data_IF_968814327954
#
_entry.id   IF_968814327954
#
_cell.length_a   1.000
_cell.length_b   1.000
_cell.length_c   1.000
_cell.angle_alpha   90.00
_cell.angle_beta   90.00
_cell.angle_gamma   90.00
#
_symmetry.space_group_name_H-M   'P 1'
#
loop_
_entity.id
_entity.type
_entity.pdbx_description
1 polymer ?
#
# COMPACT_ATOMS: atom_id res chain seq x y z
N UNK A 1 -2.15 -9.41 -6.82
CA UNK A 1 -2.84 -7.78 -6.16
C UNK A 1 -3.34 -7.22 -6.93
N UNK A 2 -4.65 -6.73 -7.59
CA UNK A 2 -4.99 -5.55 -8.78
C UNK A 2 -5.42 -4.34 -7.80
N UNK A 3 -4.85 -3.22 -8.90
CA UNK A 3 -4.86 -2.16 -8.55
C UNK A 3 -6.13 -1.30 -7.64
N UNK A 4 -6.69 -1.89 -6.56
CA UNK A 4 -7.12 -1.14 -5.65
C UNK A 4 -6.71 0.62 -4.73
N UNK A 5 -6.94 1.61 -5.49
CA UNK A 5 -6.83 2.72 -4.13
C UNK A 5 -7.69 2.60 -3.42
N UNK A 6 -7.18 3.12 -2.08
CA UNK A 6 -7.95 3.29 -0.89
C UNK A 6 -8.96 4.65 -0.89
N UNK A 7 -9.80 4.40 -0.59
CA UNK A 7 -10.78 5.22 -0.16
C UNK A 7 -10.37 6.40 1.24
N UNK A 8 -9.90 7.29 0.98
CA UNK A 8 -9.50 8.40 2.04
C UNK A 8 -10.49 8.96 3.06
N UNK A 9 -10.52 8.94 4.17
CA UNK A 9 -11.40 9.49 5.20
C UNK A 9 -10.90 9.92 6.22
N UNK A 10 -11.03 11.63 6.32
CA UNK A 10 -10.53 12.33 6.84
C UNK A 10 -11.53 12.37 7.88
N UNK A 11 -11.12 12.59 9.20
CA UNK A 11 -12.04 12.33 10.68
C UNK A 11 -11.44 13.78 11.76
N UNK A 12 -12.48 14.81 11.49
CA UNK A 12 -11.72 16.07 11.93
C UNK A 12 -13.07 16.67 12.86
N UNK A 13 -14.26 15.83 12.94
CA UNK A 13 -14.97 15.78 14.26
C UNK A 13 -15.80 14.74 14.50
N UNK A 14 -16.87 14.67 15.48
CA UNK A 14 -18.01 13.48 16.04
C UNK A 14 -18.91 12.88 14.23
N UNK A 15 -19.33 14.04 13.78
CA UNK A 15 -20.19 13.68 13.11
C UNK A 15 -19.77 13.18 11.52
N UNK A 16 -18.38 12.91 11.54
CA UNK A 16 -17.66 12.41 10.40
C UNK A 16 -17.67 10.75 10.75
N UNK A 17 -17.51 10.68 12.33
CA UNK A 17 -17.46 9.30 12.91
C UNK A 17 -18.75 8.21 12.24
N UNK A 18 -19.88 8.98 12.05
CA UNK A 18 -21.06 8.16 11.61
C UNK A 18 -21.25 8.28 10.20
N UNK A 19 -20.41 9.10 9.12
CA UNK A 19 -20.18 9.03 8.21
C UNK A 19 -19.29 7.94 7.74
N UNK A 20 -18.25 7.82 8.04
CA UNK A 20 -17.09 6.78 7.54
C UNK A 20 -17.27 5.73 7.84
N UNK A 21 -18.44 5.30 9.25
CA UNK A 21 -18.77 4.21 9.30
C UNK A 21 -20.15 3.45 8.35
N UNK A 22 -20.97 4.59 7.81
CA UNK A 22 -21.92 4.40 7.11
C UNK A 22 -21.03 3.95 5.12
N UNK A 23 -20.36 4.79 4.72
CA UNK A 23 -19.39 4.87 3.86
C UNK A 23 -18.64 3.05 3.80
N UNK A 24 -18.08 3.21 4.75
CA UNK A 24 -17.17 1.53 4.58
C UNK A 24 -17.79 0.53 5.07
N UNK A 25 -18.80 0.88 5.79
CA UNK A 25 -20.23 -0.66 5.45
C UNK A 25 -20.92 -0.58 4.36
N UNK A 26 -21.06 0.53 3.44
CA UNK A 26 -21.99 0.55 2.32
C UNK A 26 -20.84 -0.55 1.26
N UNK A 27 -19.30 0.08 1.05
CA UNK A 27 -18.54 -1.04 0.16
C UNK A 27 -18.25 -1.95 1.00
N UNK A 28 -18.40 -2.47 2.14
CA UNK A 28 -18.32 -3.92 2.33
C UNK A 28 -19.83 -4.64 2.08
N UNK A 29 -20.76 -3.89 2.23
CA UNK A 29 -22.17 -4.63 1.99
C UNK A 29 -22.26 -4.92 0.01
N UNK A 30 -21.58 -3.72 -0.89
CA UNK A 30 -21.38 -3.74 -1.84
C UNK A 30 -20.62 -5.18 -2.76
N UNK A 31 -19.65 -5.31 -2.14
CA UNK A 31 -18.59 -6.04 -1.81
C UNK A 31 -19.09 -7.67 -1.77
N UNK A 32 -20.14 -7.81 -1.21
CA UNK A 32 -20.83 -8.86 -0.58
C UNK A 32 -20.17 -9.29 1.10
N UNK A 33 -20.14 -8.67 1.58
CA UNK A 33 -19.79 -9.23 2.99
C UNK A 33 -21.03 -9.66 3.87
N UNK A 34 -20.71 -10.57 4.85
CA UNK A 34 -21.50 -11.76 5.36
C UNK A 34 -22.25 -10.11 6.50
N UNK A 35 -23.78 -10.35 7.09
CA UNK A 35 -24.20 -9.70 8.39
C UNK A 35 -22.91 -9.58 9.24
N UNK A 36 -22.32 -10.58 9.52
CA UNK A 36 -21.60 -10.76 10.71
C UNK A 36 -20.30 -10.22 10.77
N UNK A 37 -19.95 -10.32 9.51
CA UNK A 37 -18.88 -9.18 9.31
C UNK A 37 -19.07 -7.61 9.04
N UNK A 38 -19.69 -7.53 8.35
CA UNK A 38 -20.51 -5.92 8.43
C UNK A 38 -20.65 -5.38 9.92
N UNK A 39 -20.96 -6.33 10.65
CA UNK A 39 -21.09 -5.70 12.08
C UNK A 39 -19.74 -5.45 12.39
N UNK A 40 -19.05 -6.52 12.56
CA UNK A 40 -17.62 -6.52 13.16
C UNK A 40 -16.58 -5.50 12.74
N UNK A 41 -16.86 -4.89 11.37
CA UNK A 41 -16.74 -3.84 10.88
C UNK A 41 -16.98 -2.92 11.43
N UNK A 42 -18.35 -2.17 11.62
CA UNK A 42 -18.73 -1.33 12.29
C UNK A 42 -18.08 -1.12 13.36
N UNK A 43 -17.95 -1.89 14.46
CA UNK A 43 -17.12 -1.83 15.43
C UNK A 43 -15.81 -1.32 15.63
N UNK A 44 -15.07 -1.91 14.52
CA UNK A 44 -13.64 -1.24 14.21
C UNK A 44 -13.79 -0.31 13.62
N UNK A 45 -14.65 0.01 12.82
CA UNK A 45 -13.90 1.74 12.28
C UNK A 45 -14.81 2.81 13.69
N UNK A 46 -15.62 2.65 14.15
CA UNK A 46 -16.06 3.39 15.52
C UNK A 46 -14.77 3.41 16.57
N UNK A 47 -13.77 1.83 16.77
CA UNK A 47 -12.96 2.37 17.50
C UNK A 47 -12.14 3.36 17.10
N UNK A 48 -11.28 2.82 15.88
CA UNK A 48 -10.78 3.55 15.25
C UNK A 48 -11.16 5.22 15.15
N UNK A 49 -12.11 5.71 14.67
CA UNK A 49 -12.26 6.98 14.67
C UNK A 49 -12.22 7.47 15.87
N UNK A 50 -13.06 6.76 17.22
CA UNK A 50 -12.75 7.21 18.54
C UNK A 50 -11.77 7.48 18.92
N UNK A 51 -10.85 6.59 18.46
CA UNK A 51 -9.28 6.85 19.06
C UNK A 51 -8.67 7.95 18.71
N UNK A 52 -9.26 8.25 17.17
CA UNK A 52 -8.46 10.03 16.22
C UNK A 52 -9.16 11.06 16.68
N UNK A 53 -10.29 10.80 17.36
CA UNK A 53 -10.92 12.07 17.84
C UNK A 53 -10.32 12.04 19.27
N UNK A 54 -10.05 11.11 20.40
CA UNK A 54 -9.83 11.21 21.54
C UNK A 54 -8.40 11.70 21.62
N UNK A 55 -7.50 11.16 21.00
CA UNK A 55 -5.98 11.23 21.08
C UNK A 55 -5.30 12.28 20.31
N UNK A 56 -5.52 11.94 19.31
CA UNK A 56 -4.71 12.63 17.69
C UNK A 56 -5.52 14.36 17.53
N UNK A 57 -6.92 14.38 17.86
CA UNK A 57 -7.61 15.87 17.27
C UNK A 57 -7.96 15.70 15.88
N UNK A 58 -7.29 14.87 15.14
CA UNK A 58 -6.86 14.90 13.58
C UNK A 58 -6.32 13.60 13.17
N UNK A 59 -7.19 13.06 12.08
CA UNK A 59 -6.45 12.09 11.59
C UNK A 59 -7.22 11.48 10.64
N UNK A 60 -6.73 10.44 10.01
CA UNK A 60 -7.61 9.65 8.49
C UNK A 60 -7.43 8.48 8.81
N UNK A 61 -8.65 7.32 8.09
CA UNK A 61 -8.88 6.56 7.58
C UNK A 61 -8.39 6.19 6.65
N UNK A 62 -7.58 5.22 5.72
CA UNK A 62 -7.39 4.50 4.88
C UNK A 62 -8.21 3.43 4.38
N UNK A 63 -9.61 3.45 3.85
CA UNK A 63 -10.25 1.49 3.23
C UNK A 63 -10.16 1.14 2.01
N UNK A 64 -9.60 0.53 1.71
CA UNK A 64 -9.26 -0.49 0.87
C UNK A 64 -9.95 -1.92 0.44
N UNK A 65 -10.79 -2.15 -0.50
CA UNK A 65 -11.12 -3.80 -0.93
C UNK A 65 -10.06 -4.18 -1.19
N UNK A 66 -9.22 -5.80 -0.99
CA UNK A 66 -8.85 -6.61 -2.24
C UNK A 66 -8.84 -8.12 -1.96
N UNK A 67 -8.30 -8.52 -2.59
CA UNK A 67 -8.35 -9.90 -2.61
C UNK A 67 -7.05 -10.79 -2.64
N UNK A 68 -7.21 -11.76 -2.14
CA UNK A 68 -5.93 -12.55 -1.77
C UNK A 68 -6.36 -14.27 -1.30
N UNK A 69 -5.73 -14.89 -2.52
CA UNK A 69 -6.10 -16.79 -2.79
C UNK A 69 -7.72 -16.48 -2.35
N UNK A 70 -7.98 -15.71 -3.25
CA UNK A 70 -9.75 -15.71 -3.88
C UNK A 70 -10.43 -15.48 -2.35
N UNK A 71 -9.82 -14.81 -1.73
CA UNK A 71 -10.80 -14.60 -0.81
C UNK A 71 -11.01 -13.08 -0.64
N UNK A 72 -12.15 -12.19 -0.41
CA UNK A 72 -12.33 -11.17 -0.34
C UNK A 72 -12.07 -10.74 1.08
N UNK A 73 -10.84 -8.96 0.94
CA UNK A 73 -11.06 -8.73 2.27
C UNK A 73 -10.85 -7.02 2.21
N UNK A 74 -11.30 -6.49 3.21
CA UNK A 74 -11.15 -5.25 3.46
C UNK A 74 -10.02 -4.35 4.69
N UNK A 75 -9.33 -3.55 3.80
CA UNK A 75 -8.16 -3.37 4.70
C UNK A 75 -8.22 -1.78 5.31
N UNK A 76 -8.01 -1.71 6.75
CA UNK A 76 -8.02 -0.43 7.24
C UNK A 76 -7.00 0.06 7.84
N UNK A 77 -6.71 1.17 7.70
CA UNK A 77 -5.29 1.90 8.05
C UNK A 77 -5.78 3.13 8.47
N UNK A 78 -5.95 3.40 9.90
CA UNK A 78 -5.90 4.25 11.26
C UNK A 78 -4.58 5.19 10.85
N UNK A 79 -4.58 6.69 10.65
CA UNK A 79 -3.36 7.26 10.84
C UNK A 79 -3.77 8.78 11.64
N UNK A 80 -2.68 8.80 12.35
CA UNK A 80 -2.23 10.03 13.32
C UNK A 80 -1.18 10.35 13.32
N UNK A 81 -1.41 11.80 13.73
CA UNK A 81 -0.17 12.86 14.16
C UNK A 81 -0.21 13.23 15.89
N UNK A 82 -0.74 12.18 16.31
CA UNK A 82 -1.34 12.40 17.94
C UNK A 82 0.28 12.32 18.94
N UNK A 83 0.34 12.39 20.17
CA UNK A 83 1.87 12.08 20.88
C UNK A 83 1.95 11.19 20.70
N UNK A 84 1.39 9.92 19.89
CA UNK A 84 2.07 8.64 20.19
C UNK A 84 1.84 7.69 21.32
N UNK A 85 2.29 6.39 21.58
CA UNK A 85 2.51 5.82 22.49
C UNK A 85 3.87 5.22 22.96
N UNK A 86 3.49 4.90 24.45
CA UNK A 86 5.14 4.63 24.77
C UNK A 86 5.37 3.19 24.62
N UNK A 87 4.41 2.25 25.28
CA UNK A 87 4.39 1.04 24.80
C UNK A 87 3.03 0.49 24.82
N UNK A 88 2.91 0.23 23.08
CA UNK A 88 2.10 -0.30 22.98
C UNK A 88 2.01 -1.86 23.39
N UNK A 89 2.55 -2.32 23.88
CA UNK A 89 2.47 -3.92 23.56
C UNK A 89 2.05 -4.07 25.31
N UNK A 90 2.44 -3.25 26.07
CA UNK A 90 1.95 -3.67 27.37
C UNK A 90 0.30 -2.79 27.82
N UNK A 91 0.14 -1.93 26.78
CA UNK A 91 -1.09 -1.14 26.61
C UNK A 91 -2.19 -2.45 25.91
N UNK A 92 -1.66 -3.18 24.86
CA UNK A 92 -2.48 -4.19 24.60
C UNK A 92 -2.80 -5.58 25.82
N UNK A 93 -1.63 -5.86 26.42
CA UNK A 93 -1.98 -6.84 27.27
C UNK A 93 -3.08 -6.64 28.48
N UNK A 94 -2.48 -5.45 29.78
CA UNK A 94 -3.37 -4.93 30.95
C UNK A 94 -4.72 -4.44 30.75
N UNK A 95 -5.17 -3.10 29.33
CA UNK A 95 -6.49 -2.93 29.65
C UNK A 95 -6.40 -1.84 30.01
N UNK A 96 -5.24 -1.70 31.30
CA UNK A 96 -4.57 -0.69 31.79
C UNK A 96 -4.09 0.81 30.79
N UNK A 97 -4.95 1.57 30.24
CA UNK A 97 -4.82 2.76 30.12
C UNK A 97 -5.16 3.89 30.99
N UNK A 98 -4.12 4.76 31.50
CA UNK A 98 -3.69 5.84 32.33
C UNK A 98 -4.93 6.59 31.65
N UNK A 99 -6.10 6.68 31.22
CA UNK A 99 -7.28 7.16 30.67
C UNK A 99 -8.39 6.06 30.58
N UNK A 100 -8.62 5.57 31.64
CA UNK A 100 -10.34 4.34 32.00
C UNK A 100 -10.61 4.07 30.30
N UNK A 101 -10.23 3.80 28.83
CA UNK A 101 -11.03 3.67 28.11
C UNK A 101 -10.35 3.32 26.87
N UNK A 102 -8.83 3.73 26.08
CA UNK A 102 -7.85 3.23 25.36
C UNK A 102 -8.05 1.63 25.14
N UNK A 103 -8.16 0.73 26.28
CA UNK A 103 -7.26 -0.34 26.06
C UNK A 103 -8.54 -1.16 25.92
N UNK A 104 -9.74 -1.35 25.94
CA UNK A 104 -11.18 -1.63 25.53
C UNK A 104 -11.11 -1.58 24.45
N UNK A 105 -11.09 -0.05 23.42
CA UNK A 105 -10.60 0.12 22.05
C UNK A 105 -10.31 -0.69 20.99
N UNK A 106 -9.00 -0.83 21.82
CA UNK A 106 -7.92 -1.22 20.63
C UNK A 106 -7.80 -2.70 21.03
N UNK A 107 -8.11 -3.67 22.03
CA UNK A 107 -9.04 -4.64 22.11
C UNK A 107 -10.39 -5.43 21.70
N UNK A 108 -10.85 -3.98 21.38
CA UNK A 108 -12.12 -5.08 20.59
C UNK A 108 -11.82 -5.11 19.25
N UNK A 109 -10.95 -3.67 18.47
CA UNK A 109 -10.07 -4.44 16.82
C UNK A 109 -9.36 -5.77 16.96
N UNK A 110 -8.27 -5.64 18.03
CA UNK A 110 -7.71 -6.65 17.58
C UNK A 110 -8.09 -8.22 18.13
N UNK A 111 -9.49 -8.26 18.69
CA UNK A 111 -10.07 -9.50 19.12
C UNK A 111 -11.02 -9.42 17.65
N UNK A 112 -11.86 -8.42 17.09
CA UNK A 112 -12.53 -8.66 15.95
C UNK A 112 -11.72 -8.90 14.25
N UNK A 113 -10.50 -8.41 14.45
CA UNK A 113 -9.99 -8.35 12.84
C UNK A 113 -9.24 -9.66 12.92
N UNK A 114 -8.83 -10.17 11.76
CA UNK A 114 -8.32 -11.33 11.70
C UNK A 114 -7.01 -10.98 11.17
N UNK A 115 -6.92 -9.57 11.32
CA UNK A 115 -5.18 -9.37 10.90
C UNK A 115 -5.24 -8.26 11.93
N UNK A 116 -4.19 -7.53 12.67
CA UNK A 116 -3.88 -6.06 13.54
C UNK A 116 -2.69 -6.28 13.78
N UNK A 117 -2.12 -4.83 13.67
CA UNK A 117 -0.89 -4.44 13.97
C UNK A 117 -1.11 -2.61 14.40
N UNK A 118 -0.26 -2.65 15.36
CA UNK A 118 -0.16 -1.39 15.73
C UNK A 118 1.35 -0.38 15.87
N UNK A 119 1.36 0.63 14.89
CA UNK A 119 2.83 0.63 15.04
C UNK A 119 2.60 2.67 15.85
N UNK A 120 3.32 2.78 16.55
CA UNK A 120 3.46 4.39 17.42
C UNK A 120 5.11 4.58 17.90
N UNK A 121 4.71 6.15 17.29
CA UNK A 121 6.38 6.77 18.39
C UNK A 121 6.04 7.72 19.04
N UNK A 122 6.93 8.26 20.17
CA UNK A 122 6.40 9.63 20.64
C UNK A 122 6.52 10.87 19.78
N UNK A 123 5.66 11.74 20.19
CA UNK A 123 5.95 12.90 19.27
C UNK A 123 5.64 12.70 17.84
N UNK A 124 5.59 11.66 17.20
CA UNK A 124 4.96 11.41 15.93
C UNK A 124 3.03 11.02 15.83
N UNK A 125 3.18 10.02 16.61
CA UNK A 125 1.64 9.71 15.94
C UNK A 125 1.57 7.98 16.22
N UNK A 126 0.48 7.67 15.67
CA UNK A 126 -0.06 6.12 15.82
C UNK A 126 -0.29 6.23 14.18
N UNK A 127 -0.24 4.61 14.07
CA UNK A 127 -0.66 4.19 12.64
C UNK A 127 -1.00 2.82 12.96
N UNK A 128 -2.10 2.63 12.99
CA UNK A 128 -2.97 1.40 13.07
C UNK A 128 -3.45 0.51 12.10
N UNK A 129 -3.17 -0.82 11.30
CA UNK A 129 -3.71 -1.46 10.45
C UNK A 129 -4.32 -2.74 10.67
N UNK A 130 -5.36 -3.05 10.39
CA UNK A 130 -6.80 -3.93 10.41
C UNK A 130 -7.06 -4.56 8.98
N UNK A 131 -7.05 -5.79 8.81
CA UNK A 131 -7.77 -6.76 7.75
C UNK A 131 -9.11 -7.73 8.53
N UNK A 132 -10.26 -7.40 7.60
CA UNK A 132 -11.59 -8.41 7.87
C UNK A 132 -11.07 -9.33 6.40
N UNK A 133 -11.55 -10.53 6.32
CA UNK A 133 -11.84 -11.45 5.41
C UNK A 133 -13.08 -11.69 5.63
N UNK A 134 -14.18 -12.00 4.60
CA UNK A 134 -15.60 -12.30 4.61
C UNK A 134 -15.55 -13.68 4.69
N UNK A 135 -14.93 -14.93 4.59
CA UNK A 135 -14.57 -15.84 5.03
C UNK A 135 -13.28 -15.39 5.79
N UNK A 136 -13.51 -15.72 7.00
CA UNK A 136 -11.97 -16.30 8.05
C UNK A 136 -11.45 -17.68 7.30
N UNK A 137 -10.54 -17.12 6.21
CA UNK A 137 -9.51 -18.66 5.93
C UNK A 137 -9.12 -18.65 7.44
N UNK A 138 -8.99 -20.03 7.56
CA UNK A 138 -8.17 -20.44 8.26
C UNK A 138 -6.80 -20.30 8.10
N UNK A 139 -6.23 -19.55 8.87
CA UNK A 139 -5.24 -18.84 9.15
C UNK A 139 -4.10 -19.99 9.72
N UNK A 140 -4.80 -21.80 8.83
CA UNK A 140 -3.19 -21.88 9.00
C UNK A 140 -1.75 -21.81 8.85
N UNK A 141 -0.90 -21.19 9.48
CA UNK A 141 0.16 -20.68 8.89
C UNK A 141 1.13 -21.62 7.87
N UNK A 142 0.26 -21.66 6.75
CA UNK A 142 1.31 -21.90 5.49
C UNK A 142 1.52 -20.41 5.12
N UNK A 143 2.62 -20.08 6.19
CA UNK A 143 3.76 -19.32 6.17
C UNK A 143 4.65 -19.56 5.31
N UNK A 144 4.77 -20.25 3.92
CA UNK A 144 5.45 -20.21 2.37
C UNK A 144 4.23 -19.84 1.79
N UNK A 145 4.06 -18.31 1.35
CA UNK A 145 4.25 -18.42 0.05
C UNK A 145 4.93 -19.03 -0.83
N UNK A 146 4.63 -19.97 -2.04
CA UNK A 146 5.81 -20.99 -2.63
C UNK A 146 6.37 -20.03 -3.33
N UNK A 147 6.31 -18.58 -3.13
CA UNK A 147 7.69 -17.83 -4.05
C UNK A 147 7.86 -16.81 -2.63
N UNK A 148 8.64 -16.67 -2.62
CA UNK A 148 9.59 -15.74 -1.64
C UNK A 148 9.71 -14.48 -1.28
N UNK A 149 8.64 -13.74 -2.21
CA UNK A 149 8.31 -12.03 -2.28
C UNK A 149 6.83 -11.86 -1.71
N UNK A 150 6.89 -11.12 -0.89
CA UNK A 150 5.86 -9.91 -0.34
C UNK A 150 5.89 -9.00 -0.76
N UNK A 151 4.49 -8.48 -1.21
CA UNK A 151 4.22 -7.02 -1.82
C UNK A 151 2.98 -6.53 -1.04
N UNK A 152 3.14 -5.22 -0.57
CA UNK A 152 2.05 -4.72 -0.40
C UNK A 152 2.06 -2.95 -0.85
N UNK A 153 0.81 -2.38 -0.50
CA UNK A 153 0.61 -0.90 -1.63
C UNK A 153 -0.09 -0.14 -0.77
N UNK A 154 0.04 1.50 -0.75
CA UNK A 154 -0.40 2.50 -0.55
C UNK A 154 -0.76 3.15 -1.91
N UNK A 155 -2.41 3.50 -2.19
CA UNK A 155 -2.63 4.21 -3.69
C UNK A 155 -3.84 5.08 -3.02
N UNK A 156 -3.73 6.35 -3.04
CA UNK A 156 -4.69 7.05 -2.81
C UNK A 156 -4.87 8.35 -3.66
N UNK A 157 -6.16 8.60 -4.12
CA UNK A 157 -6.32 9.54 -5.24
C UNK A 157 -6.06 11.12 -4.72
N UNK A 158 -5.93 11.85 -5.49
CA UNK A 158 -5.53 13.29 -5.08
C UNK A 158 -6.97 14.26 -4.18
N UNK A 159 -6.43 14.96 -3.70
CA UNK A 159 -7.93 15.11 -2.84
C UNK A 159 -9.00 15.94 -3.69
N UNK A 160 -10.29 15.52 -3.91
CA UNK A 160 -11.11 16.12 -4.64
C UNK A 160 -11.11 15.23 -5.90
N UNK A 161 -10.63 14.69 -6.61
CA UNK A 161 -10.92 13.28 -7.37
C UNK A 161 -11.57 11.88 -6.53
N UNK A 162 -12.62 11.77 -7.76
CA UNK A 162 -13.14 10.55 -7.53
C UNK A 162 -12.24 8.72 -7.90
N UNK A 163 -11.48 9.31 -8.57
CA UNK A 163 -10.17 8.36 -9.12
C UNK A 163 -8.95 8.60 -8.98
N UNK A 164 -8.18 7.45 -9.13
CA UNK A 164 -6.81 7.65 -9.19
C UNK A 164 -6.09 7.73 -10.23
N UNK A 165 -5.13 8.14 -10.51
CA UNK A 165 -4.33 8.64 -11.98
C UNK A 165 -3.24 7.65 -11.97
N UNK A 166 -2.69 7.37 -10.13
CA UNK A 166 -1.67 6.05 -10.45
C UNK A 166 -1.97 4.54 -10.43
N UNK A 167 -1.26 3.86 -10.40
CA UNK A 167 -2.02 2.27 -10.14
C UNK A 167 -0.72 1.30 -10.11
N UNK A 168 -1.11 0.34 -9.88
CA UNK A 168 0.06 -0.64 -9.20
C UNK A 168 -0.60 -2.23 -10.06
N UNK A 169 0.41 -2.81 -10.52
CA UNK A 169 0.09 -4.53 -10.47
C UNK A 169 1.16 -5.17 -10.34
N UNK A 170 0.63 -6.15 -9.17
CA UNK A 170 1.40 -7.36 -8.88
C UNK A 170 1.36 -8.86 -9.61
N UNK A 171 2.35 -9.24 -10.29
CA UNK A 171 1.89 -10.52 -10.36
C UNK A 171 3.13 -11.68 -9.34
N UNK A 172 2.35 -12.59 -9.07
CA UNK A 172 3.54 -13.88 -8.38
C UNK A 172 3.67 -15.20 -9.25
N UNK A 173 4.19 -15.31 -9.46
CA UNK A 173 4.41 -16.80 -10.29
C UNK A 173 5.36 -18.06 -9.31
N UNK A 174 5.24 -19.37 -9.60
CA UNK A 174 6.51 -19.59 -8.88
C UNK A 174 7.67 -19.58 -9.17
N UNK A 175 8.08 -18.90 -9.98
CA UNK A 175 9.30 -18.52 -10.83
C UNK A 175 9.96 -17.53 -10.88
N UNK A 176 9.46 -15.84 -10.58
CA UNK A 176 9.14 -14.86 -10.50
C UNK A 176 7.90 -14.32 -10.06
N UNK A 177 8.37 -12.66 -9.88
CA UNK A 177 7.46 -11.97 -9.16
C UNK A 177 7.50 -10.74 -9.73
N UNK A 178 6.67 -10.04 -10.22
CA UNK A 178 6.54 -8.76 -11.18
C UNK A 178 5.47 -7.86 -10.62
N UNK A 179 5.93 -6.37 -10.10
CA UNK A 179 5.91 -5.40 -9.63
C UNK A 179 5.70 -4.30 -10.36
N UNK A 180 4.82 -3.79 -10.67
CA UNK A 180 4.55 -1.95 -11.71
C UNK A 180 3.75 -1.23 -11.43
N UNK A 181 4.53 -0.05 -11.31
CA UNK A 181 4.08 1.11 -10.45
C UNK A 181 3.90 2.26 -11.62
N UNK A 182 2.76 2.75 -11.96
CA UNK A 182 2.55 3.78 -13.02
C UNK A 182 2.11 4.77 -12.63
N UNK A 183 1.79 6.09 -13.30
CA UNK A 183 1.08 7.69 -12.62
C UNK A 183 0.86 7.79 -14.20
N UNK A 184 -0.46 8.15 -14.31
CA UNK A 184 -0.95 8.21 -15.69
C UNK A 184 -1.10 10.37 -15.85
N UNK A 185 -0.50 10.17 -17.17
CA UNK A 185 -0.57 11.83 -16.85
C UNK A 185 -1.15 13.02 -17.11
N UNK A 186 -1.26 13.57 -15.92
CA UNK A 186 -2.41 14.35 -15.12
C UNK A 186 -3.06 13.75 -14.05
N UNK A 187 -4.13 14.34 -13.77
CA UNK A 187 -5.10 13.81 -12.73
C UNK A 187 -6.26 13.22 -13.09
N UNK A 188 -7.15 12.43 -12.50
CA UNK A 188 -8.73 12.39 -12.41
C UNK A 188 -9.01 10.57 -14.03
N UNK A 189 -9.96 11.13 -14.64
CA UNK A 189 -10.50 9.50 -15.37
C UNK A 189 -9.40 9.37 -16.27
N UNK A 190 -8.98 10.44 -17.09
CA UNK A 190 -8.04 10.35 -18.16
C UNK A 190 -6.22 9.85 -17.65
N UNK A 191 -5.94 10.08 -16.77
CA UNK A 191 -5.12 9.37 -16.17
C UNK A 191 -4.97 8.29 -16.00
N UNK A 192 -6.05 7.65 -15.18
CA UNK A 192 -6.90 6.68 -14.33
C UNK A 192 -6.53 5.50 -15.90
N UNK A 193 -7.54 5.87 -17.02
CA UNK A 193 -7.88 5.50 -18.10
C UNK A 193 -6.20 4.49 -18.31
N UNK A 194 -5.58 5.53 -18.70
CA UNK A 194 -4.11 5.46 -19.32
C UNK A 194 -3.07 4.20 -18.38
N UNK A 195 -3.17 4.16 -17.20
CA UNK A 195 -2.93 3.19 -16.03
C UNK A 195 -3.27 2.04 -16.27
N UNK A 196 -4.92 1.98 -16.02
CA UNK A 196 -5.94 1.01 -16.49
C UNK A 196 -5.60 0.29 -17.69
N UNK A 197 -5.20 0.64 -18.81
CA UNK A 197 -4.94 0.26 -19.62
C UNK A 197 -3.53 -0.42 -19.87
N UNK A 198 -2.76 0.22 -19.22
CA UNK A 198 -1.32 -0.16 -18.97
C UNK A 198 -1.11 -1.19 -17.91
N UNK A 199 -1.80 -1.58 -17.16
CA UNK A 199 -2.18 -2.88 -16.15
C UNK A 199 -2.71 -4.15 -16.86
N UNK A 200 -3.68 -3.29 -17.89
CA UNK A 200 -4.30 -4.40 -18.71
C UNK A 200 -3.68 -4.85 -19.93
N UNK A 201 -2.65 -4.83 -20.18
CA UNK A 201 -1.69 -5.18 -20.81
C UNK A 201 -0.86 -6.49 -20.43
N UNK A 202 -0.38 -5.98 -19.39
CA UNK A 202 0.24 -6.87 -18.40
C UNK A 202 -0.15 -8.80 -17.81
N UNK A 203 -1.11 -8.74 -17.58
CA UNK A 203 -1.91 -10.34 -17.77
C UNK A 203 -1.58 -11.09 -19.07
N UNK A 204 -1.13 -12.82 -18.16
CA UNK A 204 -1.12 -13.29 -19.76
C UNK A 204 0.85 -13.50 -20.26
N UNK A 205 1.37 -12.17 -20.33
CA UNK A 205 2.80 -12.12 -20.56
C UNK A 205 3.77 -13.27 -19.50
N UNK A 206 4.45 -13.89 -20.59
CA UNK A 206 5.33 -14.42 -19.67
C UNK A 206 7.24 -13.70 -19.99
N UNK A 207 6.86 -12.71 -19.87
CA UNK A 207 8.18 -11.69 -20.10
C UNK A 207 8.90 -11.95 -18.64
N UNK A 208 10.11 -11.36 -18.92
CA UNK A 208 10.77 -11.43 -17.49
C UNK A 208 11.63 -9.99 -17.47
N UNK A 209 11.94 -9.64 -18.61
CA UNK A 209 12.55 -8.35 -18.99
C UNK A 209 11.76 -7.18 -19.04
N UNK A 210 12.43 -6.49 -17.31
CA UNK A 210 11.10 -5.10 -17.35
C UNK A 210 11.42 -3.92 -18.86
N UNK A 211 12.69 -3.92 -19.43
CA UNK A 211 12.63 -3.27 -20.41
C UNK A 211 11.47 -3.64 -21.81
N UNK A 212 11.20 -5.06 -22.09
CA UNK A 212 10.32 -5.23 -22.69
C UNK A 212 8.77 -5.26 -22.63
N UNK A 213 8.54 -5.05 -21.19
CA UNK A 213 7.21 -5.32 -20.28
C UNK A 213 7.08 -3.80 -20.37
N UNK A 214 7.99 -2.53 -20.08
CA UNK A 214 7.49 -1.62 -20.75
C UNK A 214 7.41 -1.12 -21.89
N UNK A 215 7.92 -1.77 -23.03
CA UNK A 215 7.47 -1.87 -24.74
C UNK A 215 5.96 -2.06 -24.88
N UNK A 216 5.90 -3.71 -23.99
CA UNK A 216 4.49 -3.67 -24.47
C UNK A 216 3.75 -3.00 -23.72
N UNK A 217 3.51 -2.34 -22.50
CA UNK A 217 2.95 -0.96 -22.13
C UNK A 217 2.59 0.18 -23.26
N UNK A 218 4.25 0.20 -23.44
CA UNK A 218 3.77 1.63 -24.36
C UNK A 218 3.22 1.19 -25.86
N UNK A 219 2.80 0.26 -26.22
CA UNK A 219 2.01 -0.08 -27.61
C UNK A 219 0.48 -0.11 -27.00
N UNK A 220 0.46 -0.48 -25.90
CA UNK A 220 -0.89 -0.83 -25.33
C UNK A 220 -1.58 0.61 -24.94
N UNK A 221 -0.78 1.59 -24.81
CA UNK A 221 -1.56 2.52 -24.25
C UNK A 221 -1.21 4.08 -25.03
N UNK A 222 -0.81 3.62 -26.58
CA UNK A 222 -0.64 4.31 -27.67
C UNK A 222 -2.02 5.88 -27.74
N UNK A 223 -3.39 5.03 -27.57
CA UNK A 223 -4.47 6.10 -27.49
C UNK A 223 -4.81 6.88 -26.76
N UNK A 224 -4.09 6.57 -25.47
CA UNK A 224 -3.63 7.65 -24.04
C UNK A 224 -3.41 8.30 -23.67
N UNK A 225 -3.45 9.19 -22.76
CA UNK A 225 -2.68 10.39 -22.42
C UNK A 225 -1.26 10.15 -22.23
N UNK A 226 -0.98 8.46 -22.03
CA UNK A 226 0.73 7.89 -21.66
C UNK A 226 0.70 7.80 -20.07
N UNK A 227 1.83 7.59 -19.30
CA UNK A 227 2.47 7.46 -18.39
C UNK A 227 3.34 7.54 -18.35
N UNK A 228 4.05 7.77 -16.73
CA UNK A 228 5.20 7.17 -16.57
C UNK A 228 5.17 5.98 -15.79
N UNK A 229 6.44 5.17 -15.48
CA UNK A 229 6.20 3.84 -14.86
C UNK A 229 7.79 3.32 -14.80
N UNK A 230 7.11 2.65 -13.89
CA UNK A 230 8.86 1.74 -13.73
C UNK A 230 7.99 0.29 -13.22
N UNK A 231 9.07 -0.87 -13.65
CA UNK A 231 8.86 -2.21 -13.55
C UNK A 231 9.81 -3.15 -12.66
N UNK A 232 9.61 -3.97 -11.68
CA UNK A 232 10.44 -4.17 -11.22
C UNK A 232 10.01 -6.30 -11.36
N UNK A 233 11.27 -7.13 -11.60
CA UNK A 233 11.11 -8.05 -11.45
C UNK A 233 12.19 -8.61 -10.67
N UNK A 234 11.63 -9.76 -9.91
CA UNK A 234 12.38 -10.98 -8.90
C UNK A 234 12.43 -12.41 -9.97
N UNK A 235 13.34 -12.53 -10.14
CA UNK A 235 13.59 -13.78 -10.88
C UNK A 235 14.19 -14.73 -9.81
N UNK A 236 13.55 -15.64 -9.19
CA UNK A 236 13.99 -16.41 -8.07
C UNK A 236 14.82 -17.90 -8.77
N UNK A 237 14.89 -18.45 -10.22
CA UNK A 237 15.82 -19.10 -10.67
C UNK A 237 16.93 -18.63 -10.45
N UNK A 238 17.22 -17.25 -10.67
CA UNK A 238 18.56 -16.36 -11.26
C UNK A 238 19.31 -15.61 -9.85
N UNK A 239 18.45 -15.98 -8.98
CA UNK A 239 18.37 -14.96 -7.85
C UNK A 239 18.52 -13.64 -7.96
N UNK A 240 18.26 -12.71 -8.64
CA UNK A 240 18.12 -11.31 -9.02
C UNK A 240 17.18 -10.36 -8.94
N UNK A 241 17.40 -9.13 -9.04
CA UNK A 241 16.09 -8.34 -8.99
C UNK A 241 16.88 -7.81 -10.66
N UNK A 242 15.50 -7.43 -11.38
CA UNK A 242 15.47 -6.76 -12.66
C UNK A 242 14.76 -5.81 -13.06
N UNK A 243 15.13 -3.85 -13.25
CA UNK A 243 14.40 -3.01 -13.33
C UNK A 243 14.54 -2.61 -14.28
N UNK A 244 13.73 -1.35 -14.63
CA UNK A 244 13.89 -0.64 -15.86
C UNK A 244 12.65 0.72 -15.83
N UNK A 245 12.83 1.60 -15.88
CA UNK A 245 11.70 2.75 -15.68
C UNK A 245 12.10 3.87 -16.49
N UNK A 246 10.54 4.61 -16.44
CA UNK A 246 10.60 5.86 -17.67
C UNK A 246 9.76 6.66 -16.66
N UNK A 247 10.51 8.06 -16.66
CA UNK A 247 9.90 9.08 -16.38
C UNK A 247 10.57 9.08 -14.74
N UNK A 248 9.34 9.50 -13.78
CA UNK A 248 9.92 9.91 -12.29
C UNK A 248 9.46 9.37 -11.23
N UNK A 249 8.76 7.42 -11.39
CA UNK A 249 8.70 7.05 -10.51
C UNK A 249 9.98 6.58 -9.91
N UNK A 250 10.11 7.11 -8.27
CA UNK A 250 11.64 6.47 -7.93
C UNK A 250 11.06 5.48 -7.11
N UNK A 251 12.30 4.55 -7.59
CA UNK A 251 12.34 3.07 -7.44
C UNK A 251 13.61 2.80 -6.67
N UNK A 252 13.71 2.38 -4.98
CA UNK A 252 14.80 2.35 -4.55
C UNK A 252 14.98 0.53 -4.07
N UNK A 253 16.13 0.13 -3.82
CA UNK A 253 16.54 -1.62 -2.86
C UNK A 253 17.25 -0.87 -1.67
N UNK A 254 16.28 -1.66 -0.57
CA UNK A 254 17.00 -1.19 0.98
C UNK A 254 16.85 -2.52 1.49
N UNK A 255 18.58 -2.65 2.34
CA UNK A 255 18.61 -3.61 3.37
C UNK A 255 18.58 -3.35 4.70
N UNK A 256 17.31 -3.26 5.64
CA UNK A 256 16.72 -3.04 6.07
C UNK A 256 16.54 -1.41 5.81
N UNK A 257 16.99 -0.31 7.06
CA UNK A 257 16.84 1.57 6.85
C UNK A 257 17.92 1.74 5.74
N UNK A 258 18.66 1.10 5.44
CA UNK A 258 19.70 1.51 4.72
C UNK A 258 19.31 1.57 3.03
N UNK A 259 19.69 2.92 2.62
CA UNK A 259 19.59 2.18 0.93
C UNK A 259 20.46 2.10 0.08
N UNK A 260 20.45 0.71 -0.49
CA UNK A 260 21.32 0.21 -1.36
C UNK A 260 22.01 0.49 -2.71
N UNK A 261 20.56 0.67 -3.03
CA UNK A 261 20.45 1.36 -4.76
C UNK A 261 19.31 2.34 -5.33
N UNK A 262 19.27 2.96 -5.61
CA UNK A 262 18.19 3.85 -6.04
C UNK A 262 18.50 3.75 -8.11
N UNK A 263 17.45 3.45 -8.72
CA UNK A 263 17.43 3.39 -9.72
C UNK A 263 16.96 4.94 -10.63
N UNK A 264 18.14 4.71 -11.98
CA UNK A 264 17.66 6.50 -12.41
C UNK A 264 16.79 5.96 -13.68
N UNK A 265 15.56 6.48 -13.53
CA UNK A 265 14.57 5.90 -14.47
C UNK A 265 15.23 6.89 -16.24
N UNK A 266 14.76 6.45 -16.95
CA UNK A 266 15.22 7.23 -18.28
C UNK A 266 13.42 8.12 -18.27
N UNK A 267 14.68 8.65 -19.46
CA UNK A 267 13.47 10.38 -19.73
C UNK A 267 12.53 9.90 -20.88
N UNK A 268 10.95 10.22 -20.40
CA UNK A 268 10.51 9.45 -21.76
C UNK A 268 8.89 9.80 -20.91
N UNK A 269 7.75 9.17 -21.83
CA UNK A 269 6.38 9.00 -21.32
C UNK A 269 6.23 7.62 -22.24
N UNK A 270 5.33 6.88 -21.54
CA UNK A 270 5.17 5.26 -22.12
C UNK A 270 3.80 5.90 -22.43
N UNK A 271 3.42 5.57 -24.03
CA UNK A 271 2.76 5.85 -25.09
C UNK A 271 2.59 6.64 -25.60
N UNK A 272 4.13 7.57 -25.37
CA UNK A 272 4.40 8.63 -26.47
C UNK A 272 5.79 8.33 -27.00
N UNK A 273 6.73 8.88 -25.90
CA UNK A 273 8.08 8.90 -26.51
C UNK A 273 8.75 7.64 -25.69
N UNK A 274 9.44 6.76 -26.10
CA UNK A 274 10.26 6.14 -25.84
C UNK A 274 11.53 5.98 -25.98
N UNK A 275 12.60 5.95 -25.11
CA UNK A 275 13.83 5.81 -25.14
C UNK A 275 14.26 4.69 -25.38
N UNK A 276 15.47 4.14 -25.79
CA UNK A 276 16.46 2.61 -25.49
C UNK A 276 16.26 2.27 -24.16
N UNK A 277 15.77 1.30 -24.00
CA UNK A 277 15.47 0.52 -22.30
C UNK A 277 16.27 -0.80 -22.55
N UNK A 278 17.07 -0.74 -21.61
CA UNK A 278 17.67 -1.86 -20.65
C UNK A 278 17.44 -2.29 -19.29
N UNK A 279 17.59 -3.82 -19.30
CA UNK A 279 17.06 -3.98 -17.96
C UNK A 279 18.51 -3.71 -16.91
N UNK A 280 18.36 -3.25 -15.88
CA UNK A 280 19.34 -3.12 -14.69
C UNK A 280 18.80 -4.21 -13.93
N UNK A 281 20.12 -4.92 -13.38
CA UNK A 281 20.55 -6.25 -13.08
C UNK A 281 21.06 -6.33 -11.52
N UNK A 282 20.58 -6.46 -10.52
CA UNK A 282 21.41 -6.49 -8.77
C UNK A 282 20.99 -7.86 -8.47
N UNK A 283 22.30 -8.76 -7.94
CA UNK A 283 21.60 -9.33 -6.65
C UNK A 283 20.77 -9.73 -5.95
N UNK A 284 20.26 -10.66 -6.13
CA UNK A 284 19.01 -10.59 -4.85
C UNK A 284 19.51 -11.39 -3.44
N UNK A 285 19.32 -10.53 -2.36
CA UNK A 285 19.75 -11.05 -1.03
C UNK A 285 18.67 -11.02 0.09
N UNK A 286 18.44 -11.69 0.80
CA UNK A 286 17.38 -12.29 2.00
C UNK A 286 17.22 -11.22 2.78
N UNK A 287 15.96 -10.23 2.77
CA UNK A 287 15.48 -9.22 3.79
C UNK A 287 16.00 -8.04 3.09
N UNK A 288 16.36 -8.01 1.56
CA UNK A 288 15.87 -6.87 0.39
C UNK A 288 14.65 -6.59 0.49
N UNK A 289 14.34 -4.84 0.39
CA UNK A 289 13.27 -4.53 0.07
C UNK A 289 13.11 -3.53 -0.79
N UNK A 290 12.23 -3.60 -2.02
CA UNK A 290 11.79 -2.48 -3.01
C UNK A 290 10.77 -1.48 -2.14
N UNK A 291 11.11 -0.45 -2.33
CA UNK A 291 9.89 0.47 -2.31
C UNK A 291 10.14 1.45 -3.73
N UNK A 292 9.20 1.59 -4.15
CA UNK A 292 8.57 2.31 -5.38
C UNK A 292 7.30 3.24 -5.30
N UNK A 293 7.50 4.67 -5.23
CA UNK A 293 6.64 5.47 -5.21
C UNK A 293 6.45 6.22 -6.76
N UNK A 294 5.05 6.86 -6.29
CA UNK A 294 4.72 8.11 -7.65
C UNK A 294 5.74 9.45 -7.33
N UNK A 295 5.68 10.43 -7.96
CA UNK A 295 6.11 11.79 -7.45
C UNK A 295 4.74 12.74 -6.61
N UNK A 296 3.57 11.84 -6.67
CA UNK A 296 3.06 12.58 -5.16
C UNK A 296 3.54 12.13 -3.65
N UNK A 297 4.60 11.25 -3.36
CA UNK A 297 6.00 11.11 -2.54
C UNK A 297 7.12 12.29 -2.98
N UNK A 298 7.50 13.17 -1.38
CA UNK A 298 8.87 13.60 -1.70
C UNK A 298 10.12 13.06 -1.95
N UNK A 299 10.42 13.19 -2.96
CA UNK A 299 11.72 11.87 -3.02
C UNK A 299 12.85 12.08 -1.88
N UNK A 300 13.05 12.99 -0.80
CA UNK A 300 13.93 12.92 0.25
C UNK A 300 13.17 12.36 1.35
N UNK A 301 12.72 11.28 1.38
CA UNK A 301 12.61 10.12 2.34
C UNK A 301 13.61 9.30 3.16
N UNK A 302 13.27 8.82 4.18
CA UNK A 302 14.66 8.25 5.04
C UNK A 302 14.03 7.33 6.23
N UNK A 303 14.33 6.06 5.59
CA UNK A 303 14.28 4.90 6.37
C UNK A 303 14.18 4.68 7.73
N UNK A 304 15.36 5.58 8.52
CA UNK A 304 15.91 5.52 9.26
C UNK A 304 14.65 6.21 10.67
N UNK A 305 14.61 6.92 10.47
CA UNK A 305 12.73 7.90 11.18
C UNK A 305 12.04 6.91 11.37
N UNK A 306 12.04 5.60 11.25
CA UNK A 306 10.70 4.63 11.53
C UNK A 306 11.69 3.27 12.21
N UNK A 307 12.36 3.47 13.93
CA UNK A 307 12.89 2.25 13.93
C UNK A 307 11.70 1.08 13.92
N UNK A 308 12.55 -0.07 13.77
CA UNK A 308 12.13 -1.06 13.78
C UNK A 308 10.90 -1.90 13.16
N UNK A 309 10.15 -0.29 12.16
CA UNK A 309 9.33 -0.78 11.58
C UNK A 309 9.07 -1.70 10.32
N UNK A 310 10.75 -2.47 9.83
CA UNK A 310 10.61 -3.52 9.30
C UNK A 310 10.15 -4.74 9.53
N UNK A 311 10.00 -4.85 11.02
CA UNK A 311 9.41 -6.36 11.62
C UNK A 311 7.58 -6.19 11.64
N UNK A 312 7.39 -4.84 11.53
CA UNK A 312 5.76 -5.21 10.48
C UNK A 312 5.42 -5.69 9.18
N UNK A 313 4.14 -5.35 9.20
CA UNK A 313 3.77 -5.74 7.75
C UNK A 313 3.72 -4.37 6.87
N UNK A 314 4.45 -4.73 5.54
CA UNK A 314 4.79 -3.86 4.66
C UNK A 314 4.28 -2.76 4.57
N UNK A 315 2.59 -2.67 4.69
CA UNK A 315 1.78 -1.51 4.30
C UNK A 315 1.90 -0.55 5.79
N UNK A 316 2.08 -0.89 6.82
CA UNK A 316 2.64 -0.11 7.86
C UNK A 316 4.22 0.78 7.17
N UNK A 317 5.08 0.10 6.99
CA UNK A 317 6.39 1.30 5.87
C UNK A 317 5.77 2.26 5.20
N UNK A 318 4.79 1.48 4.02
CA UNK A 318 4.08 2.63 3.16
C UNK A 318 3.29 3.43 3.61
N UNK A 319 1.94 3.30 4.31
CA UNK A 319 1.80 4.15 5.24
C UNK A 319 2.60 5.42 5.78
N UNK A 320 3.58 4.95 6.66
CA UNK A 320 4.78 5.97 7.66
C UNK A 320 5.46 6.70 6.45
N UNK A 321 5.64 6.30 5.36
CA UNK A 321 6.43 6.89 4.03
C UNK A 321 4.83 7.87 3.75
N UNK A 322 3.68 7.16 3.35
CA UNK A 322 2.92 8.15 2.92
C UNK A 322 2.39 9.34 3.95
N UNK A 323 2.23 9.12 4.96
CA UNK A 323 2.24 10.15 6.32
C UNK A 323 3.03 10.97 6.11
N UNK A 324 4.26 11.09 6.11
CA UNK A 324 5.36 12.07 6.23
C UNK A 324 5.32 12.50 5.16
N UNK A 325 5.14 11.82 4.00
CA UNK A 325 5.89 12.51 3.02
C UNK A 325 5.28 12.75 1.68
N UNK A 326 3.43 12.60 1.59
CA UNK A 326 2.38 12.66 0.81
C UNK A 326 2.18 14.35 0.99
N UNK A 327 2.54 15.01 -0.72
CA UNK A 327 2.17 16.14 -1.42
C UNK A 327 0.65 16.53 -0.86
N UNK A 328 -0.09 15.75 -0.88
CA UNK A 328 -1.13 16.20 -0.84
C UNK A 328 -1.89 16.80 -1.93
N UNK A 329 -1.40 17.07 -2.69
CA UNK A 329 -1.41 17.86 -4.09
C UNK A 329 -1.09 17.43 -5.34
N UNK A 330 -1.41 15.95 -5.26
CA UNK A 330 -1.27 14.81 -6.66
C UNK A 330 -1.95 13.50 -6.22
N UNK A 331 -1.80 12.69 -6.76
CA UNK A 331 -2.45 11.29 -6.71
C UNK A 331 -1.08 10.61 -5.94
N UNK A 332 -0.85 9.58 -5.12
CA UNK A 332 -0.04 9.14 -3.89
C UNK A 332 -0.09 7.60 -4.53
N UNK A 333 1.32 6.89 -5.13
CA UNK A 333 1.41 5.47 -4.82
C UNK A 333 2.60 5.24 -4.16
N UNK A 334 2.49 4.01 -3.34
CA UNK A 334 3.71 3.42 -2.70
C UNK A 334 3.15 1.64 -2.97
N UNK A 335 4.39 1.42 -3.59
CA UNK A 335 4.70 -0.12 -3.91
C UNK A 335 5.93 -0.88 -2.93
N UNK A 336 5.30 -1.16 -1.74
CA UNK A 336 6.94 -2.49 -0.83
C UNK A 336 6.81 -3.25 -1.33
N UNK A 337 8.13 -4.31 -1.59
CA UNK A 337 8.31 -5.44 -2.01
C UNK A 337 9.22 -6.20 -1.14
N UNK A 338 9.28 -7.57 -0.48
CA UNK A 338 10.60 -7.73 0.45
C UNK A 338 10.53 -9.12 -0.08
N UNK A 339 11.91 -9.73 0.03
CA UNK A 339 12.39 -10.64 0.41
C UNK A 339 12.60 -11.54 1.27
N UNK A 340 11.13 -12.16 1.67
CA UNK A 340 11.87 -13.00 2.90
C UNK A 340 12.17 -14.82 2.70
N UNK A 341 12.78 -15.15 3.36
CA UNK A 341 13.21 -16.61 3.52
C UNK A 341 12.61 -17.63 3.40
#
# INVERSE_FOLDING_TARGET
>A
MTNAPHFRFTVSDRSYQAFVKREVHYLAKEAGFSARRLSELDIIVLEMTSNLLKHAKTGEVLVRLFQENNTRGIELISIDNGPGIADPENMQKDGVSTTKTLGHGLGAIQRLADFFQLYSLLDWGTILLARLYDNPVTHSRSDNPAFPLTVRSVLVAKPGETVCGDGCRVSITPDYGTLFLGDGLGHGPAAHEAVTQAIGTLPNTRLRSPARLIELIHEGVRKTRGLVGSVVVYDHRQQQWLWCGVGNIMTRLLQATVVQKSHLPYSGIIGTVMPTLHDETIPAEWGQTIVMCSDGIQSRWDATKYPYIFKYDLTILAAAIYKDNARQTDDVSIVVGRLTP
#
